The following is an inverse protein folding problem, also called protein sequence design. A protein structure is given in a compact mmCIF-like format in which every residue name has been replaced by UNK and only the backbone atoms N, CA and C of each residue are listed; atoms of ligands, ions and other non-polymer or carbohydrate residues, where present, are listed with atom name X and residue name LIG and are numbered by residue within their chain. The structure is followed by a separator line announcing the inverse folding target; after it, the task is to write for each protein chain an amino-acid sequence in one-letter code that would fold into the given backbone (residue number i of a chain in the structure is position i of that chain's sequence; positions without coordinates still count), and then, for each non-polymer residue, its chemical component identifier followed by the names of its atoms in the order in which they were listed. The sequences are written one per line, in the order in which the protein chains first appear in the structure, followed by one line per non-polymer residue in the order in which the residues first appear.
data_IF_481915626146
#
_entry.id   IF_481915626146
#
_cell.length_a   1.000
_cell.length_b   1.000
_cell.length_c   1.000
_cell.angle_alpha   90.00
_cell.angle_beta   90.00
_cell.angle_gamma   90.00
#
_symmetry.space_group_name_H-M   'P 1'
#
loop_
_entity.id
_entity.type
_entity.pdbx_description
1 polymer ?
#
# COMPACT_ATOMS: atom_id res chain seq x y z
N UNK A 1 -6.28 4.76 23.03
CA UNK A 1 -6.23 5.80 22.96
C UNK A 1 -4.98 6.71 24.26
N UNK A 2 -5.62 6.35 25.12
CA UNK A 2 -4.76 7.01 26.27
C UNK A 2 -3.42 6.68 26.88
N UNK A 3 -3.23 5.92 26.25
CA UNK A 3 -1.62 5.10 26.58
C UNK A 3 -0.81 5.72 25.71
N UNK A 4 -1.02 6.10 24.62
CA UNK A 4 -0.79 6.76 23.33
C UNK A 4 -0.37 8.10 23.23
N UNK A 5 -1.38 8.57 24.06
CA UNK A 5 -1.46 10.43 24.20
C UNK A 5 -0.41 10.71 25.28
N UNK A 6 -0.42 9.88 26.66
CA UNK A 6 0.60 9.90 27.22
C UNK A 6 1.94 10.06 26.93
N UNK A 7 2.56 9.42 26.00
CA UNK A 7 3.51 9.57 25.34
C UNK A 7 4.01 10.27 24.01
N UNK A 8 2.82 11.00 23.66
CA UNK A 8 2.70 11.91 22.29
C UNK A 8 2.95 11.35 20.83
N UNK A 9 2.28 9.54 21.25
CA UNK A 9 2.16 9.33 20.34
C UNK A 9 0.94 9.03 19.48
N UNK A 10 0.40 9.28 18.12
CA UNK A 10 -0.92 9.40 17.37
C UNK A 10 -0.76 8.47 16.48
N UNK A 11 -2.42 7.65 16.35
CA UNK A 11 -2.56 6.44 15.20
C UNK A 11 -2.55 7.17 13.91
N UNK A 12 -1.68 6.85 12.82
CA UNK A 12 -1.77 7.62 11.49
C UNK A 12 -3.16 7.07 10.60
N UNK A 13 -3.02 6.11 10.76
CA UNK A 13 -4.12 4.97 10.28
C UNK A 13 -4.41 3.28 11.09
N UNK A 14 -5.70 3.11 10.32
CA UNK A 14 -5.78 1.54 11.05
C UNK A 14 -5.57 0.92 9.31
N UNK A 15 -4.85 -0.21 9.19
CA UNK A 15 -4.45 -1.34 8.68
C UNK A 15 -5.02 -2.29 8.71
N UNK A 16 -5.86 -2.90 7.47
CA UNK A 16 -6.66 -4.39 7.06
C UNK A 16 -6.29 -4.58 6.22
N UNK A 17 -5.59 -5.62 5.52
CA UNK A 17 -5.03 -5.85 4.52
C UNK A 17 -6.07 -7.32 3.52
N UNK A 18 -7.03 -7.44 3.31
CA UNK A 18 -7.49 -8.60 3.16
C UNK A 18 -8.26 -8.79 1.40
N UNK A 19 -8.49 -9.64 0.85
CA UNK A 19 -8.66 -10.05 -0.47
C UNK A 19 -10.32 -9.44 -0.53
N UNK A 20 -11.12 -8.97 -0.73
CA UNK A 20 -12.47 -8.58 -0.90
C UNK A 20 -13.17 -9.31 -2.13
N UNK A 21 -12.42 -9.31 -3.18
CA UNK A 21 -12.71 -9.59 -4.03
C UNK A 21 -12.79 -11.23 -4.39
N UNK A 22 -11.66 -11.71 -3.68
CA UNK A 22 -11.87 -13.71 -3.79
C UNK A 22 -13.22 -14.36 -4.03
N UNK A 23 -12.73 -15.04 -5.17
CA UNK A 23 -14.16 -15.98 -5.03
C UNK A 23 -14.61 -16.91 -4.13
N UNK A 24 -13.74 -16.90 -3.19
CA UNK A 24 -13.62 -17.79 -1.40
C UNK A 24 -14.59 -16.66 -0.47
N UNK A 25 -16.34 -16.62 -0.97
CA UNK A 25 -17.08 -16.49 0.21
C UNK A 25 -17.23 -16.44 1.22
N UNK A 26 -16.29 -17.82 1.77
CA UNK A 26 -16.05 -17.90 3.54
C UNK A 26 -14.71 -17.02 3.53
N UNK A 27 -14.01 -16.12 2.91
CA UNK A 27 -13.08 -15.28 2.92
C UNK A 27 -13.75 -14.11 2.75
N UNK A 28 -14.01 -13.76 2.19
CA UNK A 28 -14.38 -12.47 1.47
C UNK A 28 -15.65 -11.67 2.43
N UNK A 29 -16.59 -12.47 2.70
CA UNK A 29 -17.60 -11.90 3.30
C UNK A 29 -17.03 -11.56 4.74
N UNK A 30 -16.83 -12.50 5.46
CA UNK A 30 -16.41 -11.79 7.17
C UNK A 30 -15.40 -10.73 6.89
N UNK A 31 -14.33 -10.73 5.96
CA UNK A 31 -13.57 -10.04 5.67
C UNK A 31 -13.93 -8.23 5.28
N UNK A 32 -14.93 -8.28 4.70
CA UNK A 32 -15.77 -6.76 4.17
C UNK A 32 -16.65 -6.46 5.47
N UNK A 33 -17.13 -7.77 5.99
CA UNK A 33 -18.09 -7.12 7.14
C UNK A 33 -16.86 -6.62 8.12
N UNK A 34 -15.77 -6.77 8.76
CA UNK A 34 -14.53 -6.58 9.68
C UNK A 34 -14.55 -5.34 8.97
N UNK A 35 -14.16 -5.08 7.55
CA UNK A 35 -13.69 -3.43 7.17
C UNK A 35 -14.86 -2.31 6.93
N UNK A 36 -15.82 -2.94 7.16
CA UNK A 36 -16.92 -1.68 7.26
C UNK A 36 -17.27 -1.60 8.98
N UNK A 37 -16.55 -2.35 9.61
CA UNK A 37 -16.44 -2.24 11.39
C UNK A 37 -15.59 -1.83 11.63
N UNK A 38 -14.42 -1.55 10.71
CA UNK A 38 -12.97 -0.63 11.05
C UNK A 38 -13.42 0.87 10.64
N UNK A 39 -14.18 0.75 9.92
CA UNK A 39 -14.15 2.54 9.16
C UNK A 39 -15.39 2.98 9.96
N UNK A 40 -16.09 2.23 10.69
CA UNK A 40 -17.20 2.71 11.49
C UNK A 40 -16.60 2.78 13.33
N UNK A 41 -15.44 2.97 13.07
CA UNK A 41 -14.84 2.28 14.68
C UNK A 41 -13.49 3.49 14.54
N UNK A 42 -12.52 3.44 13.22
CA UNK A 42 -12.06 4.54 13.14
C UNK A 42 -12.06 6.07 13.81
N UNK A 43 -12.78 6.39 13.29
CA UNK A 43 -13.27 7.89 14.48
C UNK A 43 -13.66 7.84 15.97
N UNK A 44 -13.79 6.98 16.27
CA UNK A 44 -13.88 6.86 17.75
C UNK A 44 -12.79 6.81 18.57
N UNK A 45 -11.18 6.51 17.64
CA UNK A 45 -10.04 6.56 17.59
C UNK A 45 -9.32 7.62 17.43
N UNK A 46 -10.25 8.81 16.98
CA UNK A 46 -9.56 9.90 16.64
C UNK A 46 -8.95 9.53 15.36
N UNK A 47 -9.18 8.28 14.43
CA UNK A 47 -8.16 8.40 13.06
C UNK A 47 -9.39 8.40 12.22
N UNK A 48 -8.58 8.95 11.13
CA UNK A 48 -9.56 9.56 10.13
C UNK A 48 -8.98 8.73 8.70
N UNK A 49 -8.12 7.71 8.66
CA UNK A 49 -7.90 7.06 7.35
C UNK A 49 -7.93 5.61 7.83
N UNK A 50 -8.08 4.43 6.64
CA UNK A 50 -8.13 3.14 7.34
C UNK A 50 -7.34 2.34 5.45
N UNK A 51 -6.40 2.07 5.66
CA UNK A 51 -5.86 1.52 5.10
C UNK A 51 -5.88 -0.25 4.45
N UNK A 52 -5.87 -0.26 2.99
CA UNK A 52 -6.55 -1.27 3.00
C UNK A 52 -6.15 -1.91 1.42
N UNK A 53 -6.40 -2.90 1.01
CA UNK A 53 -6.39 -3.81 -0.58
C UNK A 53 -7.66 -3.57 -1.16
N UNK A 54 -7.81 -3.48 -2.49
CA UNK A 54 -9.09 -3.37 -3.64
C UNK A 54 -9.30 -5.06 -3.24
N UNK A 55 -8.17 -6.28 -3.31
CA UNK A 55 -8.21 -7.55 -3.55
C UNK A 55 -8.77 -7.61 -5.43
N UNK A 56 -8.01 -8.67 -5.43
CA UNK A 56 -8.33 -9.28 -6.74
C UNK A 56 -8.62 -10.78 -6.85
N UNK A 57 -9.35 -11.42 -7.70
CA UNK A 57 -9.08 -13.36 -8.40
C UNK A 57 -8.08 -13.55 -9.11
N UNK A 58 -7.31 -13.91 -8.78
CA UNK A 58 -5.87 -14.21 -9.96
C UNK A 58 -6.36 -14.80 -10.89
N UNK A 59 -7.41 -16.31 -11.14
CA UNK A 59 -7.45 -16.59 -12.46
C UNK A 59 -9.02 -15.84 -12.98
N UNK A 60 -8.98 -14.36 -12.71
CA UNK A 60 -9.76 -13.48 -13.52
C UNK A 60 -8.47 -12.58 -14.20
N UNK A 61 -9.43 -12.14 -15.65
CA UNK A 61 -8.50 -11.13 -15.95
C UNK A 61 -8.66 -9.77 -15.27
N UNK A 62 -7.95 -8.81 -15.60
CA UNK A 62 -8.11 -7.72 -14.94
C UNK A 62 -9.63 -6.31 -15.23
N UNK A 63 -9.92 -6.93 -16.54
CA UNK A 63 -11.04 -6.78 -16.56
C UNK A 63 -12.84 -6.93 -16.14
N UNK A 64 -12.63 -8.73 -15.68
CA UNK A 64 -13.40 -9.04 -15.26
C UNK A 64 -13.14 -8.65 -13.51
N UNK A 65 -11.84 -8.43 -13.04
CA UNK A 65 -12.26 -8.12 -11.89
C UNK A 65 -12.38 -6.45 -11.59
N UNK A 66 -12.15 -5.86 -12.46
CA UNK A 66 -12.19 -4.72 -12.25
C UNK A 66 -14.25 -4.59 -12.09
N UNK A 67 -15.07 -5.34 -12.52
CA UNK A 67 -16.87 -5.50 -12.95
C UNK A 67 -16.47 -6.04 -11.13
N UNK A 68 -15.89 -6.49 -10.86
CA UNK A 68 -16.19 -7.18 -9.53
C UNK A 68 -15.94 -6.14 -8.46
N UNK A 69 -15.23 -5.02 -8.95
CA UNK A 69 -14.81 -3.62 -7.85
C UNK A 69 -16.12 -2.36 -8.12
N UNK A 70 -16.72 -2.40 -9.35
CA UNK A 70 -17.77 -1.33 -9.29
C UNK A 70 -18.90 -2.64 -8.56
N UNK A 71 -19.28 -3.53 -8.81
CA UNK A 71 -19.84 -3.73 -7.95
C UNK A 71 -19.89 -3.96 -6.31
N UNK A 72 -18.89 -3.93 -5.45
CA UNK A 72 -18.59 -3.90 -4.24
C UNK A 72 -17.64 -2.48 -3.63
N UNK A 73 -17.42 -2.02 -4.57
CA UNK A 73 -16.56 -0.48 -3.65
C UNK A 73 -17.01 0.68 -3.59
N UNK A 74 -17.89 0.97 -4.30
CA UNK A 74 -18.87 2.48 -4.30
C UNK A 74 -19.38 2.46 -2.98
N UNK A 75 -19.95 0.90 -2.64
CA UNK A 75 -20.97 0.50 -1.34
C UNK A 75 -20.03 0.78 -0.08
N UNK A 76 -18.37 0.40 0.22
CA UNK A 76 -17.36 0.79 1.17
C UNK A 76 -16.94 2.15 1.25
N UNK A 77 -16.70 2.91 0.40
CA UNK A 77 -16.69 4.26 0.09
C UNK A 77 -17.50 5.21 0.52
N UNK A 78 -18.94 4.84 0.12
CA UNK A 78 -20.42 5.34 0.67
C UNK A 78 -20.15 5.98 1.80
N UNK A 79 -19.65 4.30 2.81
CA UNK A 79 -19.74 4.23 3.65
C UNK A 79 -18.86 5.15 4.63
N UNK A 80 -17.61 5.09 4.16
CA UNK A 80 -16.48 5.78 4.56
C UNK A 80 -17.01 7.40 4.83
N UNK A 81 -17.26 7.83 3.94
CA UNK A 81 -17.56 9.13 3.65
C UNK A 81 -18.50 9.97 4.82
N UNK A 82 -19.75 8.54 4.62
CA UNK A 82 -20.74 8.75 5.79
C UNK A 82 -19.79 8.78 7.14
N UNK A 83 -18.85 8.34 7.59
CA UNK A 83 -18.14 8.43 8.49
C UNK A 83 -17.04 9.06 8.95
N UNK A 84 -16.70 10.23 7.48
CA UNK A 84 -15.19 10.69 7.60
C UNK A 84 -14.35 10.47 7.45
N UNK A 85 -13.96 9.25 7.47
CA UNK A 85 -12.92 7.89 6.56
C UNK A 85 -12.31 7.88 5.67
N UNK A 86 -11.40 8.40 5.66
CA UNK A 86 -10.77 7.86 4.22
C UNK A 86 -10.13 6.43 3.90
N UNK A 87 -10.32 6.08 2.90
CA UNK A 87 -10.07 4.53 2.15
C UNK A 87 -8.57 4.88 1.70
N UNK A 88 -7.25 4.45 1.63
CA UNK A 88 -6.35 4.26 1.42
C UNK A 88 -6.06 3.24 1.20
N UNK A 89 -5.97 3.28 -0.46
CA UNK A 89 -5.27 1.82 -0.91
C UNK A 89 -4.20 1.29 -1.48
N UNK A 90 -3.63 0.59 -1.16
CA UNK A 90 -2.29 -0.27 -1.15
C UNK A 90 -2.05 -0.35 -2.76
N UNK A 91 -0.53 -0.15 -3.11
CA UNK A 91 -0.17 -0.91 -4.50
C UNK A 91 0.77 -1.78 -4.58
N UNK A 92 0.88 -2.07 -3.39
CA UNK A 92 1.06 -3.80 -3.37
C UNK A 92 -0.10 -5.11 -4.44
N UNK A 93 0.83 -5.44 -5.32
CA UNK A 93 0.14 -6.97 -6.26
C UNK A 93 -0.11 -8.07 -5.38
N UNK A 94 0.18 -7.96 -4.30
CA UNK A 94 0.11 -9.37 -3.32
C UNK A 94 0.43 -10.26 -4.05
N UNK A 95 1.46 -10.95 -4.57
CA UNK A 95 1.78 -12.35 -4.75
C UNK A 95 3.03 -13.06 -3.51
N UNK A 96 2.60 -14.01 -3.02
CA UNK A 96 3.36 -14.92 -1.92
C UNK A 96 3.20 -16.21 -2.94
N UNK A 97 3.29 -16.69 -3.25
CA UNK A 97 3.29 -17.77 -4.57
C UNK A 97 3.53 -17.71 -5.91
N UNK A 98 4.14 -18.60 -6.61
CA UNK A 98 3.99 -18.65 -8.08
C UNK A 98 2.57 -18.15 -8.41
N UNK A 99 1.67 -19.06 -7.96
CA UNK A 99 0.27 -19.20 -8.64
C UNK A 99 -0.43 -18.44 -8.66
N UNK A 100 -0.15 -17.12 -8.19
CA UNK A 100 -0.74 -15.47 -7.89
C UNK A 100 -0.11 -14.94 -9.56
N UNK A 101 1.33 -15.18 -10.07
CA UNK A 101 1.53 -14.76 -11.16
C UNK A 101 0.58 -14.86 -12.64
N UNK A 102 -0.08 -14.32 -13.45
CA UNK A 102 1.04 -12.98 -13.73
C UNK A 102 0.06 -11.81 -12.81
N UNK A 103 -1.12 -11.98 -12.52
CA UNK A 103 -2.25 -11.38 -12.14
C UNK A 103 -2.32 -10.73 -10.28
N UNK A 104 -1.55 -10.78 -9.48
CA UNK A 104 -1.63 -11.56 -8.40
C UNK A 104 -3.11 -11.27 -7.71
N UNK A 105 -3.03 -10.60 -5.97
CA UNK A 105 -4.35 -10.75 -5.12
C UNK A 105 -5.18 -9.28 -4.87
N UNK A 106 -4.46 -8.18 -5.74
CA UNK A 106 -4.44 -6.49 -5.79
C UNK A 106 -4.92 -5.83 -7.02
N UNK A 107 -5.71 -5.80 -7.61
CA UNK A 107 -6.38 -4.65 -8.51
C UNK A 107 -5.70 -3.74 -8.30
N UNK A 108 -5.38 -2.85 -7.92
CA UNK A 108 -4.81 -1.60 -7.28
C UNK A 108 -3.06 -1.69 -7.60
N UNK A 109 -2.66 -2.38 -8.97
CA UNK A 109 -0.87 -2.61 -8.99
C UNK A 109 -0.77 -1.94 -9.87
N UNK A 110 -1.13 -0.89 -10.35
CA UNK A 110 -0.46 -0.22 -11.32
C UNK A 110 -1.26 1.32 -11.84
N UNK A 111 -0.72 2.59 -12.11
CA UNK A 111 -1.77 3.87 -12.49
C UNK A 111 -2.04 3.93 -13.32
N UNK A 112 -2.24 2.38 -14.36
CA UNK A 112 -3.59 2.65 -15.06
C UNK A 112 -4.68 2.18 -14.58
N UNK A 113 -4.34 1.16 -13.83
CA UNK A 113 -6.05 0.91 -12.73
C UNK A 113 -6.30 1.81 -11.76
N UNK A 114 -5.23 2.34 -11.50
CA UNK A 114 -6.23 3.68 -10.24
C UNK A 114 -6.74 4.71 -10.92
N UNK A 115 -6.12 4.74 -12.08
CA UNK A 115 -7.12 6.23 -13.11
C UNK A 115 -8.53 5.67 -13.22
N UNK A 116 -9.21 4.07 -13.67
CA UNK A 116 -9.81 3.55 -13.75
C UNK A 116 -10.53 3.29 -12.61
N UNK A 117 -10.23 3.15 -11.44
CA UNK A 117 -10.77 3.35 -10.24
C UNK A 117 -11.87 4.74 -9.83
N UNK A 118 -10.57 5.64 -10.17
CA UNK A 118 -11.26 7.18 -9.28
C UNK A 118 -11.93 7.42 -10.50
N UNK A 119 -12.47 6.73 -11.74
CA UNK A 119 -13.39 7.56 -12.54
C UNK A 119 -14.41 6.82 -12.17
N UNK A 120 -14.33 5.46 -12.05
CA UNK A 120 -15.74 5.19 -11.40
C UNK A 120 -16.09 5.45 -10.01
N UNK A 121 -15.05 6.26 -8.99
CA UNK A 121 -15.46 6.12 -7.75
C UNK A 121 -14.75 7.45 -7.63
N UNK A 122 -15.22 8.80 -7.84
CA UNK A 122 -14.19 10.38 -7.82
C UNK A 122 -14.38 10.94 -6.52
N UNK A 123 -14.73 9.92 -5.70
CA UNK A 123 -14.50 10.62 -4.38
C UNK A 123 -13.05 10.92 -3.26
N UNK A 124 -13.35 11.83 -3.05
CA UNK A 124 -12.15 12.54 -2.25
C UNK A 124 -12.01 11.53 -0.93
N UNK A 125 -12.74 10.89 -0.23
CA UNK A 125 -12.55 9.75 0.72
C UNK A 125 -12.18 8.41 -0.17
N UNK A 126 -11.55 8.42 -1.27
CA UNK A 126 -10.94 7.21 -1.64
C UNK A 126 -9.65 7.80 -2.05
N UNK A 127 -8.35 7.42 -1.86
CA UNK A 127 -7.42 7.38 -2.21
C UNK A 127 -6.07 6.42 -2.45
N UNK A 128 -4.55 6.68 -2.37
CA UNK A 128 -3.69 5.77 -1.87
C UNK A 128 -3.31 5.88 -1.09
N UNK A 129 -2.51 4.65 -0.22
CA UNK A 129 -1.15 4.01 0.53
C UNK A 129 -0.52 3.99 -0.65
N UNK A 130 0.21 4.42 -0.60
CA UNK A 130 1.76 4.56 -1.42
C UNK A 130 2.90 4.04 -1.43
N UNK A 131 2.91 2.95 -1.57
CA UNK A 131 4.55 2.22 -1.60
C UNK A 131 5.44 2.27 -2.69
N UNK A 132 6.32 2.93 -3.22
CA UNK A 132 7.51 3.20 -4.23
C UNK A 132 8.23 1.75 -4.37
N UNK A 133 8.10 1.20 -3.61
CA UNK A 133 8.69 -0.64 -3.58
C UNK A 133 8.58 -1.14 -4.85
N UNK A 134 7.15 -0.92 -4.87
CA UNK A 134 5.93 -2.05 -5.67
C UNK A 134 6.24 -1.42 -6.77
N UNK A 135 6.32 -0.10 -7.13
CA UNK A 135 6.53 0.03 -8.86
C UNK A 135 8.04 -0.01 -9.25
N UNK A 136 8.81 -0.12 -8.04
CA UNK A 136 10.47 -0.61 -8.34
C UNK A 136 10.77 -2.34 -9.19
N UNK A 137 10.14 -2.97 -8.28
CA UNK A 137 10.34 -4.32 -8.94
C UNK A 137 9.02 -4.31 -9.98
N UNK A 138 8.37 -3.68 -10.55
CA UNK A 138 7.91 -3.60 -11.49
C UNK A 138 7.89 -3.05 -12.64
N UNK A 139 9.52 -2.94 -12.91
CA UNK A 139 9.77 -1.70 -13.56
C UNK A 139 9.36 -0.29 -14.18
N UNK A 140 8.45 0.49 -13.47
CA UNK A 140 7.51 1.28 -13.05
C UNK A 140 8.31 2.72 -12.77
N UNK A 141 8.44 3.73 -13.36
CA UNK A 141 8.56 4.83 -12.30
C UNK A 141 7.69 5.41 -11.62
N UNK A 142 8.25 5.14 -10.30
CA UNK A 142 7.34 5.24 -8.78
C UNK A 142 7.60 6.97 -8.39
N UNK A 143 8.35 8.30 -9.58
CA UNK A 143 8.21 9.74 -9.39
C UNK A 143 6.80 9.89 -9.85
N UNK A 144 6.37 9.51 -11.24
CA UNK A 144 5.91 10.09 -12.22
C UNK A 144 4.09 10.05 -11.68
N UNK A 145 3.57 9.17 -10.80
CA UNK A 145 2.79 9.29 -10.10
C UNK A 145 2.28 9.77 -9.43
N UNK A 146 3.06 10.76 -8.66
CA UNK A 146 3.30 11.34 -7.45
C UNK A 146 2.63 13.05 -7.94
N UNK A 147 3.02 13.21 -9.13
CA UNK A 147 2.63 14.60 -9.85
C UNK A 147 0.65 14.20 -10.41
N UNK A 148 0.81 13.05 -11.01
CA UNK A 148 -0.31 12.68 -11.69
C UNK A 148 -1.53 12.54 -10.75
N UNK A 149 -1.49 12.14 -9.42
CA UNK A 149 -2.47 11.63 -7.95
C UNK A 149 -2.35 12.40 -7.07
N UNK A 150 -1.27 13.72 -7.12
CA UNK A 150 -1.29 14.60 -6.13
C UNK A 150 -2.31 14.49 -4.77
N UNK A 151 -3.40 14.72 -5.52
CA UNK A 151 -4.70 14.75 -4.52
C UNK A 151 -5.80 13.70 -4.07
N UNK A 152 -4.86 12.31 -4.70
CA UNK A 152 -5.31 10.82 -4.07
C UNK A 152 -4.64 10.20 -2.74
N UNK A 153 -3.11 10.86 -2.67
CA UNK A 153 -2.46 10.49 -1.36
C UNK A 153 -2.53 10.30 -0.02
N UNK A 154 -3.19 9.58 0.55
CA UNK A 154 -3.28 9.73 1.89
C UNK A 154 -3.11 9.07 2.69
N UNK A 155 -2.06 8.07 2.30
CA UNK A 155 -0.94 7.50 3.56
C UNK A 155 0.09 7.38 2.43
N UNK A 156 1.37 6.50 3.10
CA UNK A 156 2.68 6.51 2.23
C UNK A 156 3.14 5.38 3.01
N UNK A 157 3.71 4.36 2.55
CA UNK A 157 4.92 3.14 3.19
C UNK A 157 6.45 3.58 2.54
N UNK A 158 6.87 3.59 3.70
CA UNK A 158 8.52 3.70 3.52
C UNK A 158 9.02 2.11 3.63
N UNK A 159 8.82 1.59 2.38
CA UNK A 159 9.38 0.56 2.04
C UNK A 159 10.58 0.34 0.95
N UNK A 160 11.32 -0.13 1.24
CA UNK A 160 12.44 -0.06 -0.17
C UNK A 160 12.60 -1.49 -1.25
N UNK A 161 13.56 -1.64 -1.95
CA UNK A 161 13.06 -2.98 -2.73
C UNK A 161 14.35 -3.23 -3.41
N UNK A 162 15.43 -4.36 -3.31
CA UNK A 162 16.47 -4.59 -4.15
C UNK A 162 16.19 -5.59 -5.18
N UNK A 163 16.61 -5.43 -6.29
CA UNK A 163 16.51 -5.57 -7.25
C UNK A 163 18.03 -6.32 -7.47
N UNK A 164 17.39 -8.50 -8.01
CA UNK A 164 18.45 -8.84 -7.81
C UNK A 164 19.32 -8.88 -9.68
N UNK A 165 20.25 -8.05 -10.21
CA UNK A 165 19.98 -8.11 -11.69
C UNK A 165 20.62 -9.37 -12.19
N UNK A 166 21.89 -10.18 -11.57
CA UNK A 166 21.89 -11.39 -12.10
C UNK A 166 20.74 -12.06 -12.22
N UNK A 167 19.79 -12.41 -11.34
CA UNK A 167 18.87 -12.95 -11.44
C UNK A 167 17.84 -12.82 -12.70
N UNK A 168 17.48 -11.58 -12.68
CA UNK A 168 16.71 -10.44 -13.65
C UNK A 168 17.53 -11.01 -14.95
N UNK A 169 18.62 -11.27 -15.12
CA UNK A 169 19.28 -10.95 -16.52
C UNK A 169 19.40 -12.99 -17.00
N UNK A 170 19.08 -13.69 -16.16
CA UNK A 170 18.99 -15.21 -16.18
C UNK A 170 17.73 -15.80 -16.10
N UNK A 171 16.56 -15.15 -15.13
CA UNK A 171 15.13 -15.88 -15.37
C UNK A 171 14.09 -14.84 -16.43
N UNK A 172 14.47 -13.81 -16.59
CA UNK A 172 14.07 -12.78 -17.45
C UNK A 172 12.99 -12.58 -16.52
N UNK A 173 11.98 -11.12 -17.14
CA UNK A 173 10.61 -10.42 -16.41
C UNK A 173 9.38 -11.51 -16.95
N UNK A 174 9.36 -12.82 -17.34
CA UNK A 174 8.18 -13.35 -17.71
C UNK A 174 8.57 -14.19 -16.34
N UNK A 175 9.84 -14.20 -15.74
CA UNK A 175 9.13 -15.33 -14.54
C UNK A 175 8.69 -14.26 -13.12
N UNK A 176 8.22 -15.44 -11.99
CA UNK A 176 7.71 -14.84 -11.02
C UNK A 176 8.71 -13.21 -10.66
N UNK A 177 8.05 -12.00 -9.49
CA UNK A 177 9.21 -11.46 -9.91
C UNK A 177 9.52 -11.84 -8.25
N UNK A 178 8.69 -12.51 -7.33
CA UNK A 178 9.77 -13.18 -6.16
C UNK A 178 11.30 -13.59 -5.93
N UNK A 179 11.66 -14.12 -7.49
CA UNK A 179 12.46 -14.92 -7.80
C UNK A 179 13.91 -13.86 -8.21
N UNK A 180 13.53 -12.52 -8.44
CA UNK A 180 14.68 -11.39 -8.72
C UNK A 180 14.42 -10.70 -7.82
N UNK A 181 13.83 -10.50 -7.05
CA UNK A 181 13.32 -9.00 -5.66
C UNK A 181 13.54 -9.46 -4.66
N UNK A 182 13.45 -8.45 -3.71
CA UNK A 182 13.58 -8.68 -1.59
C UNK A 182 13.68 -7.44 -1.52
N UNK A 183 12.59 -7.33 -0.29
CA UNK A 183 12.28 -5.95 -0.01
C UNK A 183 13.66 -5.82 1.13
N UNK A 184 13.14 -4.61 1.13
CA UNK A 184 14.43 -3.83 2.23
C UNK A 184 13.94 -2.69 2.40
N UNK A 185 15.03 -2.76 4.06
CA UNK A 185 14.58 -1.38 4.77
C UNK A 185 14.90 0.18 3.59
N UNK A 186 14.23 1.47 4.13
CA UNK A 186 14.59 2.67 3.29
C UNK A 186 15.94 2.92 3.51
N UNK A 187 16.31 3.29 2.05
CA UNK A 187 17.71 3.05 1.93
C UNK A 187 19.03 2.04 1.65
N UNK A 188 18.24 0.92 1.64
CA UNK A 188 18.91 -0.25 1.50
C UNK A 188 18.67 -0.91 0.06
N UNK A 189 17.80 -0.25 -0.91
CA UNK A 189 17.12 -0.95 -2.45
C UNK A 189 17.56 0.33 -2.69
N UNK A 190 16.66 0.50 -3.71
CA UNK A 190 16.60 1.40 -5.18
C UNK A 190 15.75 2.56 -4.93
N UNK A 191 15.04 2.67 -4.40
CA UNK A 191 14.05 3.93 -3.86
C UNK A 191 15.22 5.20 -3.61
N UNK A 192 15.55 5.82 -4.53
CA UNK A 192 15.82 7.36 -3.91
C UNK A 192 14.98 8.56 -3.18
N UNK A 193 14.89 8.11 -1.83
CA UNK A 193 14.16 8.61 -0.71
C UNK A 193 14.26 10.11 -0.88
N UNK A 194 15.26 10.91 -1.30
CA UNK A 194 15.44 12.15 -1.10
C UNK A 194 14.67 12.69 -2.50
N UNK A 195 14.93 12.21 -3.56
CA UNK A 195 13.70 12.92 -4.63
C UNK A 195 12.30 12.36 -4.43
N UNK A 196 12.24 11.05 -3.83
CA UNK A 196 10.79 10.69 -3.67
C UNK A 196 10.21 11.57 -2.49
N UNK A 197 10.60 12.19 -1.09
CA UNK A 197 9.92 12.95 -0.16
C UNK A 197 10.27 14.22 -0.87
N UNK A 198 10.89 14.77 -1.86
CA UNK A 198 11.32 16.01 -2.46
C UNK A 198 9.51 16.34 -3.11
N UNK A 199 9.38 15.22 -4.23
CA UNK A 199 8.44 15.28 -5.16
C UNK A 199 7.28 15.03 -4.32
N UNK A 200 7.06 14.61 -3.23
CA UNK A 200 5.51 14.32 -2.48
C UNK A 200 5.70 15.67 -1.63
N UNK A 201 6.34 16.36 -1.09
CA UNK A 201 6.60 17.67 -0.53
C UNK A 201 5.71 18.43 -1.51
N UNK A 202 6.67 18.72 -2.88
CA UNK A 202 6.55 19.15 -4.03
C UNK A 202 5.04 19.81 -4.22
N UNK A 203 3.85 18.29 -4.16
CA UNK A 203 2.35 17.41 -4.76
C UNK A 203 1.81 18.52 -3.59
N UNK A 204 2.27 18.59 -2.44
CA UNK A 204 1.82 19.41 -1.11
C UNK A 204 1.17 17.82 -0.35
N UNK A 205 1.65 17.06 -0.35
CA UNK A 205 1.48 16.28 0.76
C UNK A 205 1.95 16.24 1.76
N UNK A 206 0.95 15.80 3.06
CA UNK A 206 1.67 16.16 4.38
C UNK A 206 1.25 15.21 5.47
N UNK A 207 0.77 14.34 4.84
CA UNK A 207 0.32 12.98 5.79
C UNK A 207 1.56 12.15 6.01
N UNK A 208 1.25 11.33 6.79
CA UNK A 208 2.40 10.07 7.49
C UNK A 208 3.07 9.77 6.76
N UNK A 209 4.21 8.86 6.85
CA UNK A 209 5.39 8.16 5.91
C UNK A 209 5.56 7.25 6.91
N UNK A 210 5.07 6.05 6.77
CA UNK A 210 5.28 4.83 7.73
C UNK A 210 5.91 3.78 7.22
N UNK A 211 7.30 3.61 8.25
CA UNK A 211 7.70 3.01 7.99
C UNK A 211 7.69 1.03 8.02
N UNK A 212 7.62 0.48 6.77
CA UNK A 212 7.65 -0.73 6.67
C UNK A 212 8.33 -1.80 7.36
N UNK A 213 8.53 -2.81 7.91
CA UNK A 213 9.90 -3.49 8.12
C UNK A 213 9.32 -4.98 7.34
N UNK A 214 10.08 -4.79 6.07
CA UNK A 214 9.92 -6.46 5.69
C UNK A 214 11.21 -6.77 4.76
N UNK A 215 12.69 -6.38 5.76
CA UNK A 215 13.43 -6.91 5.59
C UNK A 215 14.21 -8.19 6.05
N UNK A 216 14.36 -9.66 5.71
CA UNK A 216 14.56 -10.67 6.60
C UNK A 216 15.49 -10.58 6.87
N UNK A 217 17.11 -9.79 6.89
CA UNK A 217 18.14 -9.18 7.97
C UNK A 217 17.20 -9.12 9.00
N UNK A 218 16.50 -8.33 9.52
CA UNK A 218 16.03 -7.91 10.62
C UNK A 218 14.63 -8.58 11.50
N UNK A 219 13.90 -9.60 10.39
CA UNK A 219 12.98 -10.39 10.87
C UNK A 219 13.63 -11.21 12.57
N UNK A 220 14.19 -11.60 12.32
CA UNK A 220 15.09 -12.95 13.52
C UNK A 220 14.51 -12.56 14.93
N UNK A 221 14.19 -11.42 15.57
CA UNK A 221 14.26 -10.59 16.88
C UNK A 221 13.44 -9.34 16.96
N UNK A 222 12.57 -9.28 18.10
CA UNK A 222 12.21 -8.36 18.44
C UNK A 222 13.20 -6.65 18.63
N UNK A 223 14.25 -7.13 19.13
CA UNK A 223 15.60 -6.36 19.16
C UNK A 223 15.60 -6.04 17.85
N UNK A 224 15.89 -7.01 16.47
CA UNK A 224 16.50 -6.63 14.72
C UNK A 224 15.32 -5.74 14.56
N UNK A 225 13.73 -5.95 15.09
CA UNK A 225 13.09 -5.41 14.06
C UNK A 225 13.03 -3.61 14.58
N UNK A 226 13.00 -3.52 16.51
CA UNK A 226 13.82 -2.24 17.22
C UNK A 226 14.52 -1.49 16.50
N UNK A 227 15.71 -2.46 16.03
CA UNK A 227 16.69 -1.88 15.32
C UNK A 227 16.55 -1.08 13.93
N UNK A 228 15.93 -1.86 13.00
CA UNK A 228 15.47 -1.80 11.73
C UNK A 228 14.73 -0.31 11.86
N UNK A 229 13.42 -0.47 12.96
CA UNK A 229 12.43 0.82 12.93
C UNK A 229 13.42 1.77 12.74
N UNK A 230 14.52 1.73 14.16
CA UNK A 230 15.66 3.30 14.99
C UNK A 230 16.59 3.16 13.39
N UNK A 231 17.03 2.64 12.38
CA UNK A 231 18.01 2.93 11.26
C UNK A 231 16.92 3.68 10.15
N UNK A 232 15.75 3.12 10.10
CA UNK A 232 14.91 3.63 9.00
C UNK A 232 14.64 5.14 8.99
N UNK A 233 13.77 5.51 10.89
CA UNK A 233 13.77 6.87 10.77
C UNK A 233 15.13 7.28 11.29
N UNK A 234 16.43 7.18 11.50
CA UNK A 234 17.63 8.06 11.16
C UNK A 234 17.92 8.22 9.62
N UNK A 235 17.78 7.50 9.03
CA UNK A 235 18.16 7.80 7.54
C UNK A 235 16.53 9.18 6.94
N UNK A 236 15.55 8.14 7.06
CA UNK A 236 14.48 9.37 6.17
C UNK A 236 14.21 10.47 6.70
N UNK A 237 14.44 10.65 8.52
CA UNK A 237 14.58 11.87 8.94
C UNK A 237 15.43 13.28 8.03
N UNK A 238 16.79 12.92 7.42
CA UNK A 238 17.35 13.96 6.26
C UNK A 238 16.64 14.72 5.17
N UNK A 239 15.53 13.94 4.98
CA UNK A 239 14.82 14.45 4.18
C UNK A 239 13.26 14.64 4.38
N UNK A 240 13.08 15.30 5.82
CA UNK A 240 11.65 15.27 6.27
C UNK A 240 12.30 16.57 6.66
N UNK A 241 10.92 17.99 6.34
CA UNK A 241 11.37 18.89 6.71
C UNK A 241 11.28 18.84 8.35
#
# INVERSE_FOLDING_TARGET
AGKLNDRGVSISALGYYPNLLSKDKQHARPALAHLKKLIKSAPKLGVSIVNTFIGAEPSLSDDANFKSFRNTWPSIIKLAEDHGVQIGIENCPMYFTQDEWPSGKNLAHSPAMWRRMFEVIPSKFFGLNYDPSHMVWQHMDYLKPIREFADRFVHVHAKDVRLDQDQLDDVGIMATPLSYHSPKLPGLGEVNWGKFLSELGDAGYRGAVCVEVEDRAYEGSQQARKAALSQSYRYLKNFLP
#
